data_IF_900739915400
#
_entry.id   IF_900739915400
#
_cell.length_a   1.000
_cell.length_b   1.000
_cell.length_c   1.000
_cell.angle_alpha   90.00
_cell.angle_beta   90.00
_cell.angle_gamma   90.00
#
_symmetry.space_group_name_H-M   'P 1'
#
loop_
_entity.id
_entity.type
_entity.pdbx_description
1 polymer ?
#
# COMPACT_ATOMS: atom_id res chain seq x y z
N UNK A 1 21.07 -11.72 18.43
CA UNK A 1 20.32 -11.11 19.82
C UNK A 1 19.07 -11.74 19.85
N UNK A 2 18.48 -12.43 20.51
CA UNK A 2 16.87 -12.45 19.96
C UNK A 2 16.37 -11.05 20.07
N UNK A 3 15.14 -11.16 19.38
CA UNK A 3 14.67 -10.11 18.78
C UNK A 3 13.48 -9.68 20.24
N UNK A 4 13.86 -8.30 21.50
CA UNK A 4 12.93 -7.93 22.43
C UNK A 4 11.79 -8.00 21.80
N UNK A 5 10.75 -8.57 22.15
CA UNK A 5 9.18 -8.47 21.57
C UNK A 5 8.44 -7.07 21.81
N UNK A 6 9.24 -6.24 22.49
CA UNK A 6 8.65 -5.13 23.19
C UNK A 6 9.71 -3.62 22.29
N UNK A 7 10.36 -3.68 21.83
CA UNK A 7 11.15 -2.60 21.36
C UNK A 7 10.45 -1.88 19.92
N UNK A 8 10.51 -0.93 20.01
CA UNK A 8 10.41 0.38 18.76
C UNK A 8 11.58 -0.61 17.88
N UNK A 9 11.09 -1.07 16.61
CA UNK A 9 11.86 -1.59 15.55
C UNK A 9 12.21 -0.51 14.63
N UNK A 10 13.25 -0.31 15.06
CA UNK A 10 14.02 1.52 14.43
C UNK A 10 14.31 1.00 13.05
N UNK A 11 14.70 0.27 12.39
CA UNK A 11 14.71 -0.14 11.09
C UNK A 11 13.84 -0.08 9.93
N UNK A 12 12.47 -0.17 11.08
CA UNK A 12 11.34 -0.55 10.13
C UNK A 12 10.82 1.11 10.38
N UNK A 13 10.87 1.84 10.89
CA UNK A 13 10.28 3.29 11.31
C UNK A 13 11.22 3.78 10.31
N UNK A 14 12.57 3.85 9.85
CA UNK A 14 13.26 4.41 8.53
C UNK A 14 12.64 4.23 7.16
N UNK A 15 12.26 2.67 7.24
CA UNK A 15 11.82 2.09 5.80
C UNK A 15 10.49 3.00 5.76
N UNK A 16 9.59 3.40 6.78
CA UNK A 16 8.26 3.95 6.60
C UNK A 16 8.61 5.52 6.30
N UNK A 17 9.78 6.61 6.95
CA UNK A 17 10.18 7.37 6.67
C UNK A 17 10.68 7.58 5.07
N UNK A 18 11.65 6.68 4.86
CA UNK A 18 11.75 6.73 3.15
C UNK A 18 10.83 6.45 2.06
N UNK A 19 9.34 5.24 2.60
CA UNK A 19 8.54 5.23 2.13
C UNK A 19 7.79 6.44 2.13
N UNK A 20 7.25 7.01 3.05
CA UNK A 20 7.04 8.50 2.73
C UNK A 20 7.07 9.66 2.31
N UNK A 21 9.22 9.39 2.52
CA UNK A 21 9.80 10.25 1.09
C UNK A 21 9.31 10.30 -0.27
N UNK A 22 9.05 8.60 -0.52
CA UNK A 22 9.11 8.48 -1.90
C UNK A 22 7.66 9.51 -2.51
N UNK A 23 6.38 8.51 -1.32
CA UNK A 23 5.45 9.30 -1.86
C UNK A 23 4.97 10.85 -1.81
N UNK A 24 5.43 11.38 -1.18
CA UNK A 24 5.84 12.87 -1.13
C UNK A 24 6.56 13.40 -2.27
N UNK A 25 7.45 12.68 -3.07
CA UNK A 25 8.25 12.62 -4.42
C UNK A 25 7.12 12.55 -5.17
N UNK A 26 6.65 11.59 -5.83
CA UNK A 26 5.40 11.26 -6.38
C UNK A 26 4.57 12.20 -6.42
N UNK A 27 3.80 12.48 -6.05
CA UNK A 27 2.98 13.76 -5.61
C UNK A 27 3.48 14.99 -6.17
N UNK A 28 4.88 15.48 -5.60
CA UNK A 28 5.34 16.64 -5.22
C UNK A 28 5.58 16.86 -6.93
N UNK A 29 6.13 15.84 -7.56
CA UNK A 29 7.06 16.17 -9.07
C UNK A 29 5.46 15.46 -10.20
N UNK A 30 4.58 15.26 -9.41
CA UNK A 30 3.59 14.81 -10.42
C UNK A 30 2.26 16.23 -10.48
N UNK A 31 2.67 17.33 -9.94
CA UNK A 31 2.21 18.57 -9.65
C UNK A 31 2.80 19.74 -10.12
N UNK A 32 3.71 19.43 -10.36
CA UNK A 32 4.77 20.53 -11.32
C UNK A 32 5.11 19.96 -12.66
N UNK A 33 4.31 20.91 -13.59
CA UNK A 33 4.75 20.57 -15.11
C UNK A 33 5.91 20.85 -15.32
N UNK A 34 6.36 19.71 -16.03
CA UNK A 34 7.78 19.68 -16.92
C UNK A 34 8.65 19.26 -16.04
N UNK A 35 8.60 18.96 -15.05
CA UNK A 35 9.49 18.29 -13.58
C UNK A 35 9.77 17.07 -14.11
N UNK A 36 8.65 16.22 -14.48
CA UNK A 36 8.37 14.72 -14.81
C UNK A 36 9.22 14.35 -15.39
N UNK A 37 9.85 15.16 -16.71
CA UNK A 37 10.91 14.48 -17.84
C UNK A 37 11.82 14.44 -17.29
N UNK A 38 12.69 15.01 -16.21
CA UNK A 38 13.84 15.40 -15.16
C UNK A 38 13.97 14.32 -14.00
N UNK A 39 12.51 13.94 -13.57
CA UNK A 39 12.49 13.13 -12.39
C UNK A 39 12.19 12.05 -12.23
N UNK A 40 12.42 10.77 -11.86
CA UNK A 40 11.34 9.62 -11.70
C UNK A 40 10.38 9.64 -11.26
N UNK A 41 9.31 9.18 -11.92
CA UNK A 41 8.16 9.22 -11.08
C UNK A 41 7.45 8.06 -10.26
N UNK A 42 7.88 6.90 -11.52
CA UNK A 42 7.10 5.60 -10.76
C UNK A 42 8.17 5.22 -9.44
N UNK A 43 9.65 5.82 -9.32
CA UNK A 43 10.32 5.47 -8.48
C UNK A 43 9.58 5.65 -7.17
N UNK A 44 9.02 7.05 -7.06
CA UNK A 44 7.76 7.35 -5.86
C UNK A 44 6.97 6.76 -5.91
N UNK A 45 6.41 6.20 -6.79
CA UNK A 45 5.07 5.30 -6.40
C UNK A 45 5.27 4.02 -6.02
N UNK A 46 6.53 3.80 -5.76
CA UNK A 46 6.98 2.66 -5.17
C UNK A 46 6.84 2.56 -3.39
N UNK A 47 6.92 3.77 -3.18
CA UNK A 47 6.82 3.90 -1.63
C UNK A 47 5.17 3.37 -0.95
N UNK A 48 4.07 3.31 -1.86
CA UNK A 48 2.87 2.87 -1.39
C UNK A 48 3.38 0.87 -1.16
N UNK A 49 4.10 0.49 -2.28
CA UNK A 49 4.28 -1.09 -2.46
C UNK A 49 4.87 -1.25 -1.11
N UNK A 50 6.06 -0.49 -0.55
CA UNK A 50 6.79 -0.73 0.83
C UNK A 50 6.23 -0.37 1.83
N UNK A 51 5.10 0.22 1.95
CA UNK A 51 3.78 0.34 3.14
C UNK A 51 3.43 -1.09 3.62
N UNK A 52 2.73 -1.07 2.07
CA UNK A 52 1.92 -2.59 2.37
C UNK A 52 2.90 -3.71 2.91
N UNK A 53 4.14 -3.87 2.59
CA UNK A 53 4.89 -5.18 3.09
C UNK A 53 5.64 -4.94 4.22
N UNK A 54 5.61 -3.48 4.48
CA UNK A 54 5.88 -2.95 6.42
C UNK A 54 4.18 -3.89 6.89
N UNK A 55 3.23 -3.16 6.81
CA UNK A 55 2.13 -3.38 7.26
C UNK A 55 1.75 -4.92 7.52
N UNK A 56 2.46 -5.71 6.33
CA UNK A 56 2.24 -7.55 6.63
C UNK A 56 3.50 -7.86 7.72
N UNK A 57 4.32 -6.99 7.55
CA UNK A 57 5.19 -7.30 8.91
C UNK A 57 5.11 -7.42 10.00
N UNK A 58 4.41 -5.77 10.42
CA UNK A 58 4.16 -5.10 11.59
C UNK A 58 2.84 -6.12 11.99
N UNK A 59 2.06 -6.50 11.13
CA UNK A 59 0.32 -7.76 11.57
C UNK A 59 1.16 -8.72 12.26
N UNK A 60 2.36 -9.53 11.82
CA UNK A 60 2.77 -10.64 12.37
C UNK A 60 3.61 -10.13 13.62
N UNK A 61 4.36 -9.18 13.99
CA UNK A 61 5.39 -8.82 14.69
C UNK A 61 4.51 -8.36 15.97
N UNK A 62 3.15 -7.76 15.78
CA UNK A 62 2.51 -6.95 16.76
C UNK A 62 1.82 -7.92 17.47
N UNK A 63 1.41 -9.24 16.47
CA UNK A 63 0.49 -10.51 17.16
C UNK A 63 1.63 -11.72 17.68
N UNK A 64 2.52 -11.51 17.62
CA UNK A 64 3.27 -13.11 17.61
C UNK A 64 3.49 -12.93 19.68
N UNK A 65 3.17 -14.30 19.74
CA UNK A 65 3.34 -15.00 21.27
C UNK A 65 2.17 -14.03 21.99
N UNK A 66 1.28 -13.71 21.12
CA UNK A 66 -0.18 -12.60 21.86
C UNK A 66 -1.53 -13.24 21.66
N UNK A 67 -2.35 -13.65 22.51
CA UNK A 67 -4.01 -14.05 22.10
C UNK A 67 -4.26 -12.53 22.09
N UNK A 68 -4.44 -12.63 21.00
CA UNK A 68 -5.41 -11.33 19.81
C UNK A 68 -6.49 -12.02 19.49
N UNK A 69 -7.68 -11.32 19.91
CA UNK A 69 -9.24 -11.58 19.22
C UNK A 69 -9.34 -10.39 18.65
N UNK A 70 -10.05 -11.05 16.95
CA UNK A 70 -9.77 -10.38 16.07
C UNK A 70 -10.87 -9.38 16.07
N UNK A 71 -11.78 -8.96 17.06
CA UNK A 71 -12.65 -7.70 17.08
C UNK A 71 -12.04 -6.86 17.54
N UNK A 72 -11.07 -7.35 19.09
CA UNK A 72 -9.21 -6.08 19.38
C UNK A 72 -8.89 -6.15 18.58
N UNK A 73 -8.10 -6.51 17.41
CA UNK A 73 -7.22 -6.09 16.42
C UNK A 73 -8.15 -5.36 15.56
N UNK A 74 -9.39 -5.73 14.95
CA UNK A 74 -9.90 -4.67 14.16
C UNK A 74 -10.08 -2.98 14.85
N UNK A 75 -10.76 -3.23 16.08
CA UNK A 75 -10.86 -1.92 16.62
C UNK A 75 -10.14 -1.06 16.91
N UNK A 76 -8.46 -1.84 17.28
CA UNK A 76 -7.15 -0.60 17.39
C UNK A 76 -6.60 0.05 15.91
N UNK A 77 -7.21 -0.97 14.89
CA UNK A 77 -6.68 -0.72 13.62
C UNK A 77 -7.64 0.49 13.02
N UNK A 78 -9.01 0.32 13.10
CA UNK A 78 -10.06 1.13 13.25
C UNK A 78 -9.28 2.60 13.96
N UNK A 79 -9.66 2.86 15.18
CA UNK A 79 -9.19 3.77 15.90
C UNK A 79 -7.96 4.58 15.56
N UNK A 80 -6.89 3.97 14.90
CA UNK A 80 -5.52 4.60 14.75
C UNK A 80 -5.65 4.70 13.05
N UNK A 81 -6.53 4.34 12.05
CA UNK A 81 -6.52 4.80 10.28
C UNK A 81 -7.65 5.57 10.12
N UNK A 82 -8.78 5.35 10.71
CA UNK A 82 -9.99 5.79 10.43
C UNK A 82 -10.40 7.47 10.82
N UNK A 83 -9.88 7.79 11.73
CA UNK A 83 -10.07 9.21 12.36
C UNK A 83 -9.14 10.16 11.71
N UNK A 84 -7.95 10.09 10.93
CA UNK A 84 -7.25 10.66 10.88
C UNK A 84 -8.34 10.86 8.66
N UNK A 85 -7.87 9.72 8.21
CA UNK A 85 -8.65 9.56 6.94
C UNK A 85 -9.96 10.29 7.10
N UNK A 86 -10.95 10.30 7.88
CA UNK A 86 -12.29 10.52 8.34
C UNK A 86 -12.32 12.62 8.07
N UNK A 87 -11.70 13.06 8.99
CA UNK A 87 -10.95 14.26 9.22
C UNK A 87 -10.82 14.51 8.08
N UNK A 88 -9.64 14.31 7.20
CA UNK A 88 -9.24 14.81 5.99
C UNK A 88 -9.90 14.70 4.91
N UNK A 89 -10.57 13.80 4.86
CA UNK A 89 -11.95 13.85 3.64
C UNK A 89 -12.79 14.58 3.88
N UNK A 90 -13.58 15.07 5.15
CA UNK A 90 -14.37 15.37 5.18
C UNK A 90 -14.06 16.94 5.15
N UNK A 91 -12.45 17.78 5.53
CA UNK A 91 -12.17 18.52 5.30
C UNK A 91 -11.68 18.80 3.45
N UNK A 92 -11.55 17.93 2.48
CA UNK A 92 -11.36 18.08 1.58
C UNK A 92 -13.01 18.63 1.02
N UNK A 93 -14.01 17.21 1.41
CA UNK A 93 -14.83 18.06 0.94
C UNK A 93 -15.50 19.60 1.56
N UNK A 94 -15.09 19.97 2.49
CA UNK A 94 -15.50 21.19 2.82
C UNK A 94 -15.34 22.05 1.91
N UNK A 95 -13.94 22.12 1.95
CA UNK A 95 -13.13 22.85 1.29
C UNK A 95 -13.69 23.11 -1.06
N UNK A 96 -13.84 21.87 -1.25
CA UNK A 96 -14.68 21.81 -2.44
C UNK A 96 -16.19 22.27 -2.37
N UNK A 97 -16.95 21.87 -0.79
CA UNK A 97 -18.33 23.31 -1.19
C UNK A 97 -18.07 24.59 -1.00
N UNK A 98 -17.22 24.92 -0.27
CA UNK A 98 -16.66 26.59 -0.53
C UNK A 98 -16.36 27.18 -1.49
N UNK A 99 -15.22 26.63 -1.86
CA UNK A 99 -14.03 27.14 -3.30
C UNK A 99 -14.59 25.93 -3.95
N UNK A 100 -15.80 26.13 -4.93
CA UNK A 100 -15.76 24.67 -6.06
C UNK A 100 -14.87 25.34 -7.59
N UNK A 101 -14.67 26.37 -7.42
CA UNK A 101 -13.77 27.53 -8.33
C UNK A 101 -12.61 26.69 -8.26
N UNK A 102 -11.83 26.54 -7.17
CA UNK A 102 -10.32 25.31 -7.27
C UNK A 102 -10.62 23.80 -7.16
N UNK A 103 -11.89 23.63 -7.52
CA UNK A 103 -11.87 21.69 -7.97
C UNK A 103 -13.04 21.86 -9.26
N UNK A 104 -12.88 22.41 -10.43
CA UNK A 104 -14.02 22.35 -11.80
C UNK A 104 -13.95 20.78 -11.98
N UNK A 105 -13.20 19.87 -11.87
CA UNK A 105 -13.44 18.52 -12.75
C UNK A 105 -13.81 17.95 -11.47
N UNK A 106 -13.80 18.00 -10.30
CA UNK A 106 -13.96 17.04 -9.27
C UNK A 106 -15.75 16.66 -9.37
N UNK A 107 -16.02 15.64 -9.16
CA UNK A 107 -17.54 15.57 -9.02
C UNK A 107 -17.95 14.61 -8.31
N UNK A 108 -18.33 15.66 -6.83
CA UNK A 108 -19.13 14.93 -5.51
C UNK A 108 -20.19 14.32 -5.32
N UNK A 109 -20.39 13.31 -5.18
CA UNK A 109 -21.62 12.82 -4.75
C UNK A 109 -21.73 11.59 -3.59
N UNK A 110 -22.96 12.17 -2.74
CA UNK A 110 -23.02 10.98 -1.55
C UNK A 110 -22.93 9.93 -1.39
N UNK A 111 -22.52 9.09 -2.88
CA UNK A 111 -22.40 7.46 -2.74
C UNK A 111 -21.36 7.62 -2.81
N UNK A 112 -20.18 8.58 -3.56
CA UNK A 112 -18.88 8.32 -3.40
C UNK A 112 -18.00 8.82 -2.05
N UNK A 113 -18.73 9.84 -1.32
CA UNK A 113 -18.43 9.96 -0.04
C UNK A 113 -18.53 9.23 0.85
N UNK A 114 -20.06 8.30 1.09
CA UNK A 114 -20.21 6.92 1.85
C UNK A 114 -19.35 5.95 1.71
N UNK A 115 -18.75 5.42 0.45
CA UNK A 115 -18.36 4.75 0.04
C UNK A 115 -16.99 4.73 0.40
N UNK A 116 -16.24 6.23 -0.23
CA UNK A 116 -14.94 6.53 0.77
C UNK A 116 -14.74 6.23 2.38
N UNK A 117 -15.66 6.62 2.79
CA UNK A 117 -15.69 6.67 4.92
C UNK A 117 -16.03 5.65 5.54
N UNK A 118 -16.40 4.56 4.26
CA UNK A 118 -15.92 3.25 4.42
C UNK A 118 -15.21 2.16 4.25
N UNK A 119 -14.03 2.78 3.70
CA UNK A 119 -13.12 2.03 2.87
C UNK A 119 -13.92 1.01 1.78
N UNK A 120 -14.67 1.24 1.17
CA UNK A 120 -15.12 0.71 -0.20
C UNK A 120 -15.07 0.71 -1.40
N UNK A 121 -14.11 0.07 -1.96
CA UNK A 121 -13.71 0.25 -3.25
C UNK A 121 -14.63 0.88 -4.78
N UNK A 122 -14.99 2.11 -5.35
CA UNK A 122 -15.50 2.29 -5.92
C UNK A 122 -15.17 3.53 -7.12
N UNK A 123 -15.66 3.12 -8.71
CA UNK A 123 -14.90 3.97 -9.38
C UNK A 123 -15.65 5.52 -9.13
N UNK A 124 -14.73 6.45 -9.64
CA UNK A 124 -13.98 7.70 -9.53
C UNK A 124 -15.44 8.13 -10.24
N UNK A 125 -16.46 9.37 -9.77
CA UNK A 125 -17.28 10.21 -10.38
C UNK A 125 -16.51 11.12 -11.55
N UNK A 126 -15.19 11.42 -10.91
CA UNK A 126 -14.40 12.75 -11.76
C UNK A 126 -13.35 11.71 -12.37
N UNK A 127 -13.07 10.81 -12.10
CA UNK A 127 -12.37 9.86 -13.24
C UNK A 127 -12.43 8.58 -13.95
N UNK A 128 -12.85 8.59 -14.72
CA UNK A 128 -13.44 7.42 -15.51
C UNK A 128 -12.44 6.28 -16.01
N UNK A 129 -13.15 5.20 -15.45
CA UNK A 129 -11.93 3.88 -15.41
C UNK A 129 -11.10 3.66 -13.81
N UNK A 130 -11.20 4.96 -13.17
CA UNK A 130 -10.12 5.16 -11.96
C UNK A 130 -10.65 4.66 -10.81
N UNK A 131 -10.30 3.62 -9.50
CA UNK A 131 -10.75 3.21 -8.42
C UNK A 131 -10.36 4.31 -7.43
N UNK A 132 -10.51 5.90 -7.66
CA UNK A 132 -10.15 6.34 -6.97
C UNK A 132 -11.72 7.59 -5.52
N UNK A 133 -11.22 7.20 -4.29
CA UNK A 133 -11.91 7.91 -3.29
C UNK A 133 -11.52 8.89 -3.40
N UNK A 134 -12.83 9.99 -2.78
CA UNK A 134 -13.01 11.17 -2.63
C UNK A 134 -11.42 11.67 -1.93
N UNK A 135 -10.96 11.70 -1.14
CA UNK A 135 -9.42 11.61 -1.03
C UNK A 135 -8.48 10.44 -1.73
N UNK A 136 -7.84 10.37 -2.79
CA UNK A 136 -6.73 9.65 -3.46
C UNK A 136 -6.35 8.91 -2.44
N UNK A 137 -5.32 9.30 -1.80
CA UNK A 137 -4.64 8.03 -1.07
C UNK A 137 -5.70 7.00 -0.59
N UNK A 138 -7.12 7.11 -0.39
CA UNK A 138 -7.76 6.11 0.33
C UNK A 138 -8.34 4.61 -0.93
N UNK A 139 -7.86 4.93 -1.91
CA UNK A 139 -7.26 3.87 -2.83
C UNK A 139 -6.40 2.96 -1.74
N UNK A 140 -5.01 3.09 -1.48
CA UNK A 140 -4.58 2.19 -0.62
C UNK A 140 -5.05 1.91 0.52
N UNK A 141 -5.86 2.91 1.90
CA UNK A 141 -6.62 2.40 3.10
C UNK A 141 -7.54 1.51 2.42
N UNK A 142 -8.44 1.27 1.39
CA UNK A 142 -9.07 0.00 1.26
C UNK A 142 -8.70 -1.34 1.17
N UNK A 143 -7.49 -1.23 0.34
CA UNK A 143 -6.54 -2.68 0.52
C UNK A 143 -6.20 -3.10 1.87
N UNK A 144 -5.68 -1.66 2.86
CA UNK A 144 -5.10 -2.13 4.23
C UNK A 144 -6.11 -2.63 5.11
N UNK A 145 -7.44 -1.82 4.91
CA UNK A 145 -8.77 -2.30 6.04
C UNK A 145 -8.92 -4.13 5.36
N UNK A 146 -9.22 -3.90 3.86
CA UNK A 146 -9.86 -5.58 3.47
C UNK A 146 -8.50 -6.51 4.09
N UNK A 147 -6.69 -6.01 3.46
CA UNK A 147 -6.17 -6.65 4.73
C UNK A 147 -6.07 -7.09 6.11
N UNK A 148 -6.64 -6.41 6.57
CA UNK A 148 -6.67 -6.10 8.49
C UNK A 148 -7.84 -6.68 8.67
N UNK A 149 -8.87 -7.35 7.71
CA UNK A 149 -10.21 -8.14 7.79
C UNK A 149 -10.04 -9.61 7.56
N UNK A 150 -8.87 -10.05 6.37
CA UNK A 150 -8.53 -11.13 6.48
C UNK A 150 -7.17 -11.52 7.50
N UNK A 151 -6.49 -10.80 7.66
CA UNK A 151 -5.66 -10.93 8.58
C UNK A 151 -6.28 -11.65 10.06
N UNK A 152 -7.60 -10.49 10.43
CA UNK A 152 -8.28 -10.94 11.69
C UNK A 152 -8.60 -12.23 11.63
N UNK A 153 -9.38 -12.86 10.31
CA UNK A 153 -10.14 -14.01 10.30
C UNK A 153 -9.10 -15.03 10.28
N UNK A 154 -7.92 -14.57 9.99
CA UNK A 154 -6.74 -15.60 9.75
C UNK A 154 -6.57 -15.85 11.47
N UNK A 155 -6.57 -15.22 12.17
CA UNK A 155 -6.38 -15.64 13.94
C UNK A 155 -7.25 -16.57 14.47
N UNK A 156 -8.30 -16.84 13.78
CA UNK A 156 -9.47 -18.02 14.13
C UNK A 156 -8.41 -19.55 14.33
N UNK A 157 -7.38 -19.79 13.17
CA UNK A 157 -6.86 -20.87 13.09
C UNK A 157 -5.72 -21.17 13.61
N UNK A 158 -5.67 -22.19 13.69
CA UNK A 158 -4.21 -22.17 14.07
C UNK A 158 -2.52 -22.63 13.12
N UNK A 159 -2.96 -22.29 12.11
CA UNK A 159 -2.20 -22.01 11.18
C UNK A 159 -2.49 -20.68 9.95
N UNK A 160 -2.59 -19.55 11.11
CA UNK A 160 -3.25 -18.37 10.90
C UNK A 160 -2.17 -18.05 9.80
N UNK A 161 -0.65 -17.57 9.90
CA UNK A 161 -0.15 -17.41 8.56
C UNK A 161 -0.36 -17.80 6.95
N UNK A 162 -0.25 -19.47 6.67
CA UNK A 162 -0.11 -20.19 6.09
C UNK A 162 -2.00 -19.83 5.27
N UNK A 163 -2.91 -20.03 6.02
CA UNK A 163 -4.31 -19.75 5.64
C UNK A 163 -4.17 -18.10 5.12
N UNK A 164 -3.70 -17.15 6.09
CA UNK A 164 -3.61 -15.87 5.41
C UNK A 164 -3.13 -15.40 3.99
N UNK A 165 -1.80 -15.90 4.24
CA UNK A 165 -0.91 -16.11 2.75
C UNK A 165 -2.18 -16.70 1.62
N UNK A 166 -2.61 -18.21 1.79
CA UNK A 166 -2.56 -18.80 0.48
C UNK A 166 -4.55 -18.40 0.50
N UNK A 167 -4.78 -17.72 1.04
CA UNK A 167 -6.13 -16.82 0.57
C UNK A 167 -5.63 -15.62 -0.21
N UNK A 168 -4.73 -14.79 0.42
CA UNK A 168 -4.41 -13.69 -0.50
C UNK A 168 -3.97 -14.50 -1.95
N UNK A 169 -3.46 -15.04 -1.89
CA UNK A 169 -2.62 -16.01 -3.03
C UNK A 169 -3.62 -16.71 -3.84
N UNK A 170 -4.83 -16.89 -3.49
CA UNK A 170 -5.90 -17.84 -4.22
C UNK A 170 -6.82 -16.24 -5.22
N UNK A 171 -7.12 -15.90 -3.80
CA UNK A 171 -7.34 -14.22 -4.58
C UNK A 171 -7.16 -13.67 -5.92
N UNK A 172 -4.92 -13.07 -5.82
CA UNK A 172 -5.22 -13.03 -6.94
C UNK A 172 -4.94 -13.95 -8.60
N UNK A 173 -4.63 -15.63 -7.61
CA UNK A 173 -4.90 -16.38 -8.85
C UNK A 173 -6.22 -15.97 -9.48
N UNK A 174 -7.52 -15.97 -8.71
CA UNK A 174 -8.44 -15.57 -9.45
C UNK A 174 -8.83 -14.89 -10.14
N UNK A 175 -8.23 -13.33 -9.79
CA UNK A 175 -8.22 -12.20 -10.55
C UNK A 175 -7.50 -12.67 -11.98
N UNK A 176 -6.19 -13.39 -12.20
CA UNK A 176 -5.90 -13.66 -13.22
C UNK A 176 -6.73 -14.86 -14.40
N UNK A 177 -7.06 -15.42 -13.16
CA UNK A 177 -8.25 -16.84 -14.17
C UNK A 177 -9.47 -16.43 -14.43
N UNK A 178 -10.22 -15.52 -13.53
CA UNK A 178 -11.49 -15.07 -13.69
C UNK A 178 -11.48 -13.46 -14.36
N UNK A 179 -10.57 -12.45 -14.17
CA UNK A 179 -10.58 -11.15 -14.54
C UNK A 179 -10.60 -11.08 -16.23
N UNK A 180 -10.83 -9.93 -16.73
CA UNK A 180 -10.91 -9.08 -15.69
C UNK A 180 -12.04 -7.93 -15.48
N UNK A 181 -12.68 -7.67 -14.16
CA UNK A 181 -13.53 -7.92 -13.68
C UNK A 181 -13.90 -5.89 -13.84
N UNK A 182 -15.27 -6.03 -14.26
CA UNK A 182 -15.78 -4.83 -14.10
C UNK A 182 -16.49 -4.09 -12.78
N UNK A 183 -16.58 -4.89 -11.92
CA UNK A 183 -16.53 -4.62 -10.47
C UNK A 183 -15.34 -3.34 -9.79
N UNK A 184 -15.73 -2.79 -9.43
CA UNK A 184 -14.48 -1.88 -8.18
C UNK A 184 -13.68 -2.89 -7.53
N UNK A 185 -14.68 -3.78 -6.60
CA UNK A 185 -14.22 -4.64 -5.61
C UNK A 185 -13.33 -5.47 -5.78
N UNK A 186 -14.02 -6.18 -7.01
CA UNK A 186 -13.67 -7.71 -7.58
C UNK A 186 -11.80 -6.88 -8.16
N UNK A 187 -12.06 -6.15 -8.95
CA UNK A 187 -10.30 -5.58 -9.21
C UNK A 187 -10.12 -5.37 -8.11
N UNK A 188 -10.09 -4.61 -7.03
CA UNK A 188 -9.67 -4.29 -6.11
C UNK A 188 -9.14 -5.48 -5.03
N UNK A 189 -9.93 -6.62 -5.03
CA UNK A 189 -9.47 -7.54 -4.35
C UNK A 189 -8.94 -8.92 -4.73
N UNK A 190 -8.73 -8.74 -5.96
CA UNK A 190 -7.96 -9.75 -6.58
C UNK A 190 -6.64 -9.07 -7.03
N UNK A 191 -6.29 -7.86 -7.13
CA UNK A 191 -5.33 -7.00 -7.60
C UNK A 191 -3.77 -7.62 -6.79
N UNK A 192 -2.66 -7.92 -7.95
CA UNK A 192 -1.31 -8.21 -7.33
C UNK A 192 -0.99 -7.51 -6.03
N UNK A 193 -0.98 -6.57 -5.59
CA UNK A 193 -0.73 -5.53 -4.19
C UNK A 193 -0.86 -6.73 -3.11
N UNK A 194 -2.24 -7.06 -3.06
CA UNK A 194 -2.30 -8.69 -2.01
C UNK A 194 -1.31 -8.89 -1.86
N UNK A 195 -0.48 -9.45 -2.95
CA UNK A 195 0.46 -10.60 -2.51
C UNK A 195 2.04 -9.65 -2.13
N UNK A 196 1.94 -8.08 -1.81
CA UNK A 196 3.07 -7.56 -1.21
C UNK A 196 2.61 -7.62 0.40
N UNK A 197 1.41 -7.60 1.34
CA UNK A 197 0.94 -7.81 2.49
C UNK A 197 1.53 -9.28 2.99
N UNK A 198 1.47 -9.96 1.75
CA UNK A 198 1.70 -11.71 2.34
C UNK A 198 3.01 -11.51 2.21
N UNK A 199 4.19 -10.77 1.25
CA UNK A 199 5.63 -11.03 1.44
C UNK A 199 6.20 -10.32 3.32
N UNK A 200 5.11 -8.98 3.42
CA UNK A 200 5.78 -8.46 4.37
C UNK A 200 5.44 -9.50 5.86
N UNK A 201 4.02 -10.01 6.07
CA UNK A 201 4.15 -11.59 6.95
C UNK A 201 4.50 -12.44 6.90
N UNK A 202 4.88 -13.40 5.56
CA UNK A 202 6.40 -13.84 5.74
C UNK A 202 7.48 -13.54 6.11
N UNK A 203 7.95 -12.48 5.45
CA UNK A 203 9.18 -11.69 6.09
C UNK A 203 9.10 -11.86 7.68
N UNK A 204 7.54 -11.10 8.52
CA UNK A 204 7.79 -10.99 9.67
C UNK A 204 7.76 -12.58 10.51
N UNK A 205 7.27 -13.34 10.22
CA UNK A 205 7.21 -14.83 10.33
C UNK A 205 8.99 -15.24 10.41
N UNK A 206 10.02 -14.98 9.22
CA UNK A 206 10.54 -15.55 9.06
C UNK A 206 11.75 -14.90 10.35
N UNK A 207 11.49 -13.51 10.13
CA UNK A 207 12.49 -12.85 11.33
C UNK A 207 12.05 -12.70 12.39
N UNK A 208 10.88 -13.28 13.71
CA UNK A 208 10.23 -14.18 14.73
C UNK A 208 11.18 -15.64 14.60
N UNK A 209 11.40 -16.00 13.74
CA UNK A 209 11.83 -17.54 13.78
C UNK A 209 13.16 -17.17 13.95
N UNK A 210 14.15 -16.52 13.47
CA UNK A 210 15.44 -16.64 13.69
C UNK A 210 15.74 -16.41 12.23
N UNK A 211 15.19 -16.84 10.96
CA UNK A 211 15.57 -17.61 10.00
C UNK A 211 16.24 -16.00 8.60
N UNK A 212 16.11 -15.14 9.23
CA UNK A 212 16.63 -13.78 8.86
C UNK A 212 18.14 -13.50 9.07
N UNK A 213 18.80 -14.33 9.31
CA UNK A 213 20.63 -14.10 9.42
C UNK A 213 21.13 -13.99 8.27
N UNK A 214 21.09 -13.42 7.28
CA UNK A 214 21.60 -12.95 6.32
C UNK A 214 22.87 -11.70 7.32
N UNK A 215 23.99 -12.31 6.68
CA UNK A 215 25.50 -11.40 6.38
C UNK A 215 24.90 -9.87 6.30
N UNK A 216 25.91 -9.05 6.91
CA UNK A 216 25.74 -7.41 6.62
C UNK A 216 26.20 -7.04 5.40
N UNK A 217 27.10 -7.81 4.75
CA UNK A 217 27.35 -7.43 3.11
C UNK A 217 26.31 -7.92 2.17
N UNK A 218 25.86 -9.00 2.29
CA UNK A 218 24.86 -9.81 1.68
C UNK A 218 22.64 -8.81 1.82
N UNK A 219 22.97 -8.52 2.87
CA UNK A 219 21.48 -7.48 3.24
C UNK A 219 21.97 -5.90 2.49
N UNK A 220 23.21 -5.64 2.42
CA UNK A 220 23.87 -4.44 1.81
C UNK A 220 23.34 -4.12 0.24
N UNK A 221 23.83 -5.87 -0.13
CA UNK A 221 24.58 -6.29 -1.78
C UNK A 221 22.17 -6.06 -1.77
N UNK A 222 21.45 -6.70 -1.40
CA UNK A 222 19.99 -7.07 -1.80
C UNK A 222 19.64 -5.84 -2.09
N UNK A 223 19.65 -5.09 -0.87
CA UNK A 223 19.22 -3.54 -0.25
C UNK A 223 19.98 -2.71 -1.76
N UNK A 224 20.78 -2.66 -2.21
CA UNK A 224 21.52 -2.14 -3.55
C UNK A 224 21.07 -2.34 -4.74
N UNK A 225 21.03 -3.75 -5.02
CA UNK A 225 20.04 -4.25 -5.89
C UNK A 225 18.71 -3.70 -6.31
N UNK A 226 17.97 -3.94 -5.12
CA UNK A 226 16.83 -3.25 -4.99
C UNK A 226 16.42 -1.84 -5.30
N UNK A 227 17.36 -1.25 -4.98
CA UNK A 227 17.18 0.23 -5.18
C UNK A 227 17.62 0.55 -6.43
N UNK A 228 19.01 0.02 -6.91
CA UNK A 228 19.06 -0.04 -8.38
C UNK A 228 17.95 -0.03 -9.30
N UNK A 229 16.63 -1.62 -9.11
CA UNK A 229 16.01 -1.70 -10.29
C UNK A 229 15.19 -1.09 -9.69
N UNK A 230 14.40 -0.76 -8.94
CA UNK A 230 13.28 0.73 -8.61
C UNK A 230 13.94 1.55 -9.37
N UNK A 231 15.14 2.37 -9.56
CA UNK A 231 15.30 3.65 -10.02
C UNK A 231 15.62 3.17 -11.64
N UNK A 232 16.18 1.97 -12.20
CA UNK A 232 15.86 1.43 -13.26
C UNK A 232 14.85 1.12 -14.08
N UNK A 233 13.36 0.81 -13.23
CA UNK A 233 12.12 0.72 -13.56
C UNK A 233 11.68 2.31 -14.31
N UNK A 234 12.32 3.28 -14.07
CA UNK A 234 12.14 4.30 -15.22
C UNK A 234 13.04 4.70 -16.39
N UNK A 235 13.98 3.85 -15.99
CA UNK A 235 14.56 4.19 -17.22
C UNK A 235 14.04 4.32 -18.76
N UNK A 236 14.01 4.97 -19.83
CA UNK A 236 13.53 4.51 -21.59
C UNK A 236 14.50 3.37 -21.60
N UNK A 237 13.20 2.22 -22.31
CA UNK A 237 13.94 1.52 -23.05
C UNK A 237 15.27 1.47 -23.81
N UNK A 238 16.21 0.62 -23.89
CA UNK A 238 17.68 1.28 -24.56
C UNK A 238 17.42 1.31 -25.61
N UNK A 239 16.78 0.82 -26.72
CA UNK A 239 16.23 1.43 -27.67
C UNK A 239 15.92 3.31 -27.98
N UNK A 240 15.95 4.06 -26.73
CA UNK A 240 15.53 5.66 -27.11
C UNK A 240 16.90 6.27 -26.97
N UNK A 241 18.03 5.57 -26.36
CA UNK A 241 18.76 6.19 -26.16
C UNK A 241 19.62 6.74 -27.66
N UNK A 242 19.66 5.93 -28.53
CA UNK A 242 20.15 6.21 -30.23
C UNK A 242 19.71 7.52 -30.41
N UNK A 243 18.30 7.35 -30.28
CA UNK A 243 17.90 9.27 -31.05
C UNK A 243 18.54 10.39 -30.15
N UNK A 244 18.90 10.40 -28.45
CA UNK A 244 19.25 11.28 -27.95
C UNK A 244 20.83 11.53 -28.44
N UNK A 245 21.42 10.38 -28.97
CA UNK A 245 22.78 10.50 -29.38
C UNK A 245 23.02 10.66 -30.89
N UNK A 246 21.69 10.74 -32.05
CA UNK A 246 21.86 11.14 -33.04
C UNK A 246 20.75 12.24 -33.59
N UNK A 247 20.96 13.31 -33.04
CA UNK A 247 20.50 14.63 -33.93
C UNK A 247 21.31 15.57 -33.35
#
# INVERSE_FOLDING_TARGET
MKPSPTGVILPIQYLRGVAALMVAWHHGVGQLPGLEAHFPLRFGTSGVDLFFVISGFIMVMTTAGKSVTPGSFIARRLIRVAPLYWVLTLALVAVILVAPSLFRTTVLTPASLAQSLLFIPHLSPSHAGMIWPVLVPGWTLNYEMFFYALFAASLAFRHRLAVLVATLATLVAAGYVLGPFANPIARTYTDPILLEFAAGAVIGHLWIAGRLNLPIPVSLIGALIGAALLVLRDAPPLANYTQLLGA
#
